data_IF_758305978641
#
_entry.id   IF_758305978641
#
_cell.length_a   1.000
_cell.length_b   1.000
_cell.length_c   1.000
_cell.angle_alpha   90.00
_cell.angle_beta   90.00
_cell.angle_gamma   90.00
#
_symmetry.space_group_name_H-M   'P 1'
#
loop_
_entity.id
_entity.type
_entity.pdbx_description
1 polymer ?
#
# COMPACT_ATOMS: atom_id res chain seq x y z
N UNK A 1 -7.60 20.15 12.73
CA UNK A 1 -8.38 19.09 11.72
C UNK A 1 -7.06 18.31 11.52
N UNK A 2 -7.01 17.21 10.93
CA UNK A 2 -5.57 16.85 9.88
C UNK A 2 -6.10 17.19 8.43
N UNK A 3 -4.89 18.19 8.22
CA UNK A 3 -4.88 18.94 6.53
C UNK A 3 -5.01 16.93 5.64
N UNK A 4 -5.16 17.72 4.43
CA UNK A 4 -5.20 16.40 3.13
C UNK A 4 -3.45 15.79 3.01
N UNK A 5 -2.78 16.83 3.23
CA UNK A 5 -1.02 16.09 3.75
C UNK A 5 -1.17 15.33 4.43
N UNK A 6 -1.45 15.38 5.35
CA UNK A 6 -1.36 14.90 6.60
C UNK A 6 -1.94 13.03 6.33
N UNK A 7 -3.50 12.88 5.69
CA UNK A 7 -3.60 11.68 5.48
C UNK A 7 -2.96 11.25 4.43
N UNK A 8 -2.69 12.06 3.34
CA UNK A 8 -1.57 10.88 1.99
C UNK A 8 -0.46 10.75 2.93
N UNK A 9 0.54 11.22 3.86
CA UNK A 9 1.48 10.95 4.32
C UNK A 9 1.55 9.57 5.31
N UNK A 10 0.56 9.54 5.99
CA UNK A 10 -0.03 8.70 6.63
C UNK A 10 -0.39 7.28 5.25
N UNK A 11 -1.05 7.42 4.84
CA UNK A 11 -1.63 6.27 3.08
C UNK A 11 -0.52 6.05 2.98
N UNK A 12 1.07 6.96 2.40
CA UNK A 12 2.21 6.74 2.07
C UNK A 12 2.26 5.86 3.37
N UNK A 13 2.47 5.58 4.13
CA UNK A 13 2.82 4.95 5.67
C UNK A 13 2.25 3.51 5.50
N UNK A 14 1.23 3.48 5.25
CA UNK A 14 0.45 2.45 5.16
C UNK A 14 0.80 1.61 4.06
N UNK A 15 0.88 2.13 3.34
CA UNK A 15 1.28 1.61 1.66
C UNK A 15 2.33 0.98 2.29
N UNK A 16 3.23 1.11 2.14
CA UNK A 16 4.97 0.80 2.65
C UNK A 16 4.98 -0.25 3.83
N UNK A 17 4.19 -0.04 4.72
CA UNK A 17 4.32 -1.20 5.56
C UNK A 17 3.57 -2.55 5.44
N UNK A 18 2.37 -2.35 4.44
CA UNK A 18 1.36 -3.22 3.69
C UNK A 18 2.13 -3.89 3.11
N UNK A 19 2.76 -3.24 1.85
CA UNK A 19 3.80 -4.31 0.88
C UNK A 19 4.63 -4.85 1.87
N UNK A 20 5.53 -4.82 2.82
CA UNK A 20 6.57 -5.84 3.73
C UNK A 20 5.81 -6.37 4.60
N UNK A 21 4.69 -6.39 4.43
CA UNK A 21 3.79 -7.85 5.20
C UNK A 21 3.57 -8.56 3.75
N UNK A 22 2.91 -7.85 3.08
CA UNK A 22 2.23 -8.89 1.99
C UNK A 22 4.03 -9.77 1.12
N UNK A 23 4.92 -9.28 1.14
CA UNK A 23 6.07 -9.64 1.04
C UNK A 23 6.43 -10.56 1.84
N UNK A 24 6.53 -10.34 2.71
CA UNK A 24 6.70 -11.80 4.34
C UNK A 24 5.39 -13.12 3.95
N UNK A 25 4.08 -12.65 3.89
CA UNK A 25 3.58 -13.29 3.70
C UNK A 25 3.54 -14.62 2.41
N UNK A 26 3.75 -13.78 1.55
CA UNK A 26 4.29 -14.70 0.07
C UNK A 26 5.28 -15.26 0.25
N UNK A 27 6.41 -15.19 0.90
CA UNK A 27 7.77 -15.73 1.38
C UNK A 27 7.30 -16.73 2.07
N UNK A 28 6.22 -16.91 3.27
CA UNK A 28 5.68 -17.69 3.85
C UNK A 28 5.03 -18.38 3.52
N UNK A 29 5.09 -18.59 2.05
CA UNK A 29 3.22 -19.17 1.21
C UNK A 29 1.81 -18.96 2.00
N UNK A 30 1.80 -17.67 2.22
CA UNK A 30 0.54 -17.72 3.15
C UNK A 30 -0.62 -16.97 2.46
N UNK A 31 -0.92 -17.62 1.24
CA UNK A 31 -1.32 -16.67 -0.06
C UNK A 31 -2.64 -16.32 0.48
N UNK A 32 -3.29 -16.63 1.08
CA UNK A 32 -4.56 -16.54 1.77
C UNK A 32 -4.38 -14.80 2.53
N UNK A 33 -3.65 -14.57 3.25
CA UNK A 33 -3.09 -13.54 3.89
C UNK A 33 -2.44 -12.65 2.93
N UNK A 34 -1.77 -12.94 1.51
CA UNK A 34 -1.55 -12.17 1.13
C UNK A 34 -2.38 -11.62 -0.15
N UNK A 35 -3.42 -12.64 -0.26
CA UNK A 35 -4.69 -12.30 -1.04
C UNK A 35 -5.64 -10.90 -0.40
N UNK A 36 -5.42 -10.94 0.97
CA UNK A 36 -6.52 -10.33 1.87
C UNK A 36 -5.83 -8.88 1.89
N UNK A 37 -4.53 -8.72 1.92
CA UNK A 37 -3.39 -7.26 2.11
C UNK A 37 -3.67 -7.09 0.45
N UNK A 38 -3.69 -7.90 -0.67
CA UNK A 38 -3.69 -6.88 -1.93
C UNK A 38 -5.02 -6.24 -2.20
N UNK A 39 -6.12 -6.80 -1.51
CA UNK A 39 -7.66 -5.73 -1.43
C UNK A 39 -6.86 -4.65 -1.58
N UNK A 40 -6.24 -4.83 0.20
CA UNK A 40 -6.07 -3.04 0.78
C UNK A 40 -4.87 -2.46 -0.14
N UNK A 41 -4.14 -3.23 -0.90
CA UNK A 41 -2.83 -2.57 -1.50
C UNK A 41 -3.31 -1.70 -2.68
N UNK A 42 -5.08 -2.33 -3.19
CA UNK A 42 -5.10 -1.46 -4.57
C UNK A 42 -5.84 -0.53 -4.33
N UNK A 43 -6.30 -0.73 -2.71
CA UNK A 43 -7.33 0.61 -2.20
C UNK A 43 -6.42 1.89 -2.29
N UNK A 44 -5.22 1.37 -1.70
CA UNK A 44 -4.38 2.30 -1.42
C UNK A 44 -3.82 2.87 -2.43
N UNK A 45 -3.52 2.20 -3.56
CA UNK A 45 -2.83 2.40 -4.72
C UNK A 45 -4.15 3.66 -5.44
N UNK A 46 -4.96 3.69 -5.49
CA UNK A 46 -6.02 4.58 -5.93
C UNK A 46 -6.31 5.55 -5.24
N UNK A 47 -6.00 5.70 -3.56
CA UNK A 47 -6.04 6.92 -2.73
C UNK A 47 -4.91 7.68 -3.24
N UNK A 48 -3.76 6.75 -3.57
CA UNK A 48 -2.73 8.01 -3.71
C UNK A 48 -2.56 8.74 -5.16
N UNK A 49 -2.92 7.55 -5.94
CA UNK A 49 -2.91 8.38 -7.64
C UNK A 49 -3.98 9.33 -7.70
N UNK A 50 -5.06 8.98 -6.84
CA UNK A 50 -6.27 10.12 -6.87
C UNK A 50 -5.56 11.49 -5.96
N UNK A 51 -4.75 11.49 -5.23
CA UNK A 51 -4.05 12.29 -4.25
C UNK A 51 -2.84 12.82 -4.96
N UNK A 52 -2.41 12.49 -6.43
CA UNK A 52 -1.31 13.17 -6.84
C UNK A 52 0.10 12.29 -6.72
N UNK A 53 0.06 10.87 -5.78
CA UNK A 53 1.07 10.66 -4.92
C UNK A 53 1.78 9.83 -6.52
N UNK A 54 3.11 9.87 -7.06
CA UNK A 54 3.61 9.36 -7.63
C UNK A 54 4.42 7.78 -7.45
N UNK A 55 3.45 7.10 -7.42
CA UNK A 55 3.86 5.43 -7.23
C UNK A 55 5.33 4.78 -7.53
N UNK A 56 5.40 5.23 -8.30
CA UNK A 56 7.12 4.24 -9.78
C UNK A 56 8.19 3.96 -8.16
N UNK A 57 8.44 5.10 -7.48
CA UNK A 57 9.48 4.56 -5.93
C UNK A 57 8.79 3.62 -5.30
N UNK A 58 7.72 4.37 -4.39
CA UNK A 58 6.83 3.78 -3.48
C UNK A 58 5.79 2.39 -3.64
N UNK A 59 5.77 2.01 -5.11
CA UNK A 59 5.45 0.80 -5.33
C UNK A 59 6.37 -0.47 -5.89
N UNK A 60 6.77 -1.11 -4.57
CA UNK A 60 7.83 -2.20 -4.67
C UNK A 60 7.23 -3.61 -5.63
N UNK A 61 6.03 -3.80 -5.24
CA UNK A 61 5.02 -4.81 -5.73
C UNK A 61 5.08 -4.90 -7.17
N UNK A 62 4.56 -3.60 -7.45
CA UNK A 62 4.38 -3.15 -8.74
C UNK A 62 3.10 -4.34 -9.87
N UNK A 63 2.14 -4.70 -9.23
CA UNK A 63 0.83 -4.92 -9.51
C UNK A 63 -0.41 -4.14 -9.49
#
# INVERSE_FOLDING_TARGET
>A
MPGMSDIVRDSVVDFSRLQDWMISAKKNNDLETYEQMYKRYIELKVILTTAGVNLNELDRIKE
#
